data_IF_818731665213
#
_entry.id   IF_818731665213
#
_cell.length_a   1.000
_cell.length_b   1.000
_cell.length_c   1.000
_cell.angle_alpha   90.00
_cell.angle_beta   90.00
_cell.angle_gamma   90.00
#
_symmetry.space_group_name_H-M   'P 1'
#
loop_
_entity.id
_entity.type
_entity.pdbx_description
1 polymer ?
#
# COMPACT_ATOMS: atom_id res chain seq x y z
N UNK A 1 -35.37 6.86 -6.20
CA UNK A 1 -35.60 7.79 -5.28
C UNK A 1 -35.26 6.75 -4.10
N UNK A 2 -36.06 6.13 -3.32
CA UNK A 2 -35.97 5.41 -2.21
C UNK A 2 -35.08 4.80 -1.25
N UNK A 3 -34.48 3.88 -2.67
CA UNK A 3 -33.12 3.16 -2.27
C UNK A 3 -31.92 4.07 -2.20
N UNK A 4 -31.83 4.99 -3.53
CA UNK A 4 -30.83 6.40 -3.38
C UNK A 4 -30.66 7.07 -1.81
N UNK A 5 -32.13 7.32 -1.08
CA UNK A 5 -31.88 8.28 0.12
C UNK A 5 -31.61 6.95 1.18
N UNK A 6 -31.95 5.79 1.15
CA UNK A 6 -31.24 5.09 2.21
C UNK A 6 -29.62 5.29 2.12
N UNK A 7 -28.98 4.66 1.14
CA UNK A 7 -27.48 4.90 0.89
C UNK A 7 -27.35 6.05 1.29
N UNK A 8 -27.78 7.55 0.86
CA UNK A 8 -27.30 8.82 1.44
C UNK A 8 -27.20 9.02 2.79
N UNK A 9 -28.64 8.36 3.35
CA UNK A 9 -28.65 8.40 5.10
C UNK A 9 -27.57 7.43 6.15
N UNK A 10 -27.33 6.65 5.38
CA UNK A 10 -26.11 5.70 5.70
C UNK A 10 -24.69 6.54 5.56
N UNK A 11 -24.33 6.96 4.27
CA UNK A 11 -23.28 7.73 4.37
C UNK A 11 -23.39 9.00 5.24
N UNK A 12 -24.08 9.96 5.07
CA UNK A 12 -24.33 10.68 6.43
C UNK A 12 -24.26 10.04 7.81
N UNK A 13 -24.53 9.53 7.98
CA UNK A 13 -24.82 8.77 9.33
C UNK A 13 -23.72 8.07 9.99
N UNK A 14 -23.18 7.34 9.39
CA UNK A 14 -21.57 6.72 9.11
C UNK A 14 -20.25 7.56 9.49
N UNK A 15 -20.46 9.00 8.42
CA UNK A 15 -19.96 10.06 8.14
C UNK A 15 -19.85 10.51 9.64
N UNK A 16 -20.94 10.97 10.25
CA UNK A 16 -20.92 11.89 11.54
C UNK A 16 -20.27 10.77 12.65
N UNK A 17 -20.79 9.41 12.65
CA UNK A 17 -19.98 8.30 13.30
C UNK A 17 -18.60 8.13 13.98
N UNK A 18 -18.05 8.42 12.57
CA UNK A 18 -16.92 8.53 11.94
C UNK A 18 -16.26 9.98 12.68
N UNK A 19 -16.42 11.15 12.18
CA UNK A 19 -15.98 12.58 12.40
C UNK A 19 -16.20 12.02 14.31
N UNK A 20 -17.19 11.46 14.89
CA UNK A 20 -17.40 11.76 16.39
C UNK A 20 -15.99 11.14 17.19
N UNK A 21 -15.69 9.84 16.26
CA UNK A 21 -14.97 9.33 16.35
C UNK A 21 -13.12 9.43 16.21
N UNK A 22 -12.93 10.77 15.79
CA UNK A 22 -12.08 11.81 15.44
C UNK A 22 -11.81 12.20 16.53
N UNK A 23 -12.79 13.47 16.34
CA UNK A 23 -12.89 14.16 17.97
C UNK A 23 -12.66 13.85 19.08
N UNK A 24 -13.32 12.40 19.25
CA UNK A 24 -12.72 11.57 20.49
C UNK A 24 -11.27 11.44 20.66
N UNK A 25 -10.33 10.87 19.31
CA UNK A 25 -9.04 10.95 19.51
C UNK A 25 -7.98 12.34 19.57
N UNK A 26 -8.70 13.05 19.11
CA UNK A 26 -8.62 14.29 19.22
C UNK A 26 -8.09 15.12 20.37
N UNK A 27 -9.68 15.06 21.62
CA UNK A 27 -9.62 15.77 22.76
C UNK A 27 -9.49 14.80 23.38
N UNK A 28 -9.39 13.49 23.97
CA UNK A 28 -8.93 12.85 24.75
C UNK A 28 -7.68 12.27 24.81
N UNK A 29 -6.77 12.08 23.90
CA UNK A 29 -5.60 11.56 23.16
C UNK A 29 -4.86 12.75 23.04
N UNK A 30 -5.02 13.00 21.82
CA UNK A 30 -3.97 13.92 21.11
C UNK A 30 -3.37 15.30 21.36
N UNK A 31 -4.80 16.08 22.48
CA UNK A 31 -3.91 17.70 22.75
C UNK A 31 -3.96 17.14 24.34
N UNK A 32 -3.93 15.90 24.97
CA UNK A 32 -3.68 16.03 26.52
C UNK A 32 -2.28 15.31 26.12
N UNK A 33 -1.92 14.13 25.42
CA UNK A 33 -0.81 13.57 25.07
C UNK A 33 0.59 14.96 24.55
N UNK A 34 -0.33 15.64 24.03
CA UNK A 34 0.75 17.10 23.45
C UNK A 34 0.99 18.10 24.45
N UNK A 35 -0.10 18.49 25.06
CA UNK A 35 -0.12 19.31 26.34
C UNK A 35 1.05 18.49 27.62
N UNK A 36 0.84 17.30 27.78
CA UNK A 36 1.93 16.58 28.58
C UNK A 36 3.45 16.62 28.57
N UNK A 37 4.13 17.04 27.04
CA UNK A 37 5.26 16.51 26.62
C UNK A 37 5.81 15.18 27.03
N UNK A 38 4.58 14.01 27.44
CA UNK A 38 5.29 12.69 27.70
C UNK A 38 6.61 12.04 26.53
N UNK A 39 5.89 12.53 25.62
CA UNK A 39 6.49 12.35 23.87
C UNK A 39 7.36 13.41 23.41
N UNK A 40 8.78 13.16 23.07
CA UNK A 40 9.02 13.97 22.30
C UNK A 40 8.95 14.51 21.02
N UNK A 41 8.98 15.29 20.14
CA UNK A 41 8.37 15.93 18.97
C UNK A 41 8.19 14.58 17.86
N UNK A 42 9.48 14.19 17.52
CA UNK A 42 9.18 13.02 17.06
C UNK A 42 8.62 11.72 16.94
N UNK A 43 8.61 11.42 18.28
CA UNK A 43 7.83 10.04 19.00
C UNK A 43 6.08 10.71 18.72
N UNK A 44 6.13 12.11 18.59
CA UNK A 44 4.34 12.46 18.90
C UNK A 44 3.59 12.02 17.31
N UNK A 45 4.77 13.28 16.72
CA UNK A 45 4.71 13.33 14.91
C UNK A 45 4.92 12.33 14.53
N UNK A 46 5.17 11.11 14.48
CA UNK A 46 5.42 10.25 14.15
C UNK A 46 3.59 9.04 14.39
N UNK A 47 3.54 9.45 15.81
CA UNK A 47 2.36 8.62 16.31
C UNK A 47 0.71 8.70 15.83
N UNK A 48 0.89 10.11 15.61
CA UNK A 48 -0.63 11.35 15.11
C UNK A 48 -0.37 11.50 14.16
N UNK A 49 0.65 11.96 13.66
CA UNK A 49 0.62 12.55 11.84
C UNK A 49 0.09 13.80 11.71
N UNK A 50 -0.88 13.84 10.37
CA UNK A 50 -1.79 14.80 9.99
C UNK A 50 -3.18 14.27 10.93
N UNK A 51 -3.32 13.92 11.78
CA UNK A 51 -4.88 12.83 12.21
C UNK A 51 -5.65 14.13 12.48
N UNK A 52 -5.09 15.44 12.73
CA UNK A 52 -6.29 17.02 12.74
C UNK A 52 -6.74 17.49 11.75
N UNK A 53 -6.14 17.31 10.64
CA UNK A 53 -6.30 17.89 9.44
C UNK A 53 -7.52 16.91 8.82
N UNK A 54 -7.04 15.27 9.06
CA UNK A 54 -8.22 14.48 9.18
C UNK A 54 -9.55 14.69 9.80
N UNK A 55 -9.37 15.07 10.77
CA UNK A 55 -10.47 15.07 11.84
C UNK A 55 -11.10 16.60 11.33
N UNK A 56 -10.64 17.57 10.57
CA UNK A 56 -10.96 18.64 10.62
C UNK A 56 -11.89 18.19 8.81
N UNK A 57 -11.19 17.48 8.07
CA UNK A 57 -11.94 17.47 7.17
C UNK A 57 -12.42 16.86 7.02
N UNK A 58 -12.50 15.94 8.08
CA UNK A 58 -14.61 14.90 8.12
C UNK A 58 -15.19 15.58 8.68
N UNK A 59 -15.31 16.93 9.98
CA UNK A 59 -15.95 17.16 10.26
C UNK A 59 -16.59 18.47 8.91
N UNK A 60 -15.83 19.02 8.52
CA UNK A 60 -16.49 19.77 7.11
C UNK A 60 -17.80 19.04 6.19
N UNK A 61 -16.85 18.08 5.99
CA UNK A 61 -17.78 16.27 4.94
C UNK A 61 -19.03 16.50 5.40
N UNK A 62 -18.97 15.99 7.18
CA UNK A 62 -20.78 15.38 7.79
C UNK A 62 -21.58 16.66 7.94
N UNK A 63 -20.77 18.00 8.31
CA UNK A 63 -21.81 18.93 7.93
C UNK A 63 -22.93 19.33 6.48
N UNK A 64 -21.21 18.84 5.83
CA UNK A 64 -22.07 19.17 4.26
C UNK A 64 -23.26 18.01 3.70
N UNK A 65 -22.80 16.57 4.10
CA UNK A 65 -23.76 15.77 4.04
C UNK A 65 -24.71 15.61 4.70
N UNK A 66 -24.65 16.27 6.22
CA UNK A 66 -26.38 16.02 6.98
C UNK A 66 -27.40 17.22 6.32
N UNK A 67 -26.52 18.30 6.35
CA UNK A 67 -27.50 19.24 5.92
C UNK A 67 -28.09 18.71 3.58
N UNK A 68 -27.39 18.18 3.16
CA UNK A 68 -28.01 17.80 1.80
C UNK A 68 -28.72 16.61 2.18
N UNK A 69 -28.68 15.60 3.75
CA UNK A 69 -29.71 14.00 3.91
C UNK A 69 -30.60 15.04 4.54
N UNK A 70 -30.78 15.74 4.73
CA UNK A 70 -31.87 16.81 5.60
C UNK A 70 -32.99 17.12 4.49
N UNK A 71 -32.06 17.29 3.36
CA UNK A 71 -33.18 18.06 2.19
C UNK A 71 -33.24 17.23 1.02
N UNK A 72 -33.18 16.11 0.81
CA UNK A 72 -32.70 14.78 -0.34
C UNK A 72 -34.13 15.15 -0.86
N UNK A 73 -35.10 15.25 -0.44
CA UNK A 73 -36.61 14.84 -1.46
C UNK A 73 -36.24 16.47 -2.51
N UNK A 74 -35.67 17.73 -1.63
CA UNK A 74 -36.00 18.57 -2.95
C UNK A 74 -34.68 18.83 -4.09
N UNK A 75 -33.32 18.15 -3.31
CA UNK A 75 -32.66 17.70 -3.75
C UNK A 75 -31.98 16.74 -3.95
N UNK A 76 -32.15 15.43 -5.37
CA UNK A 76 -31.58 14.12 -5.48
C UNK A 76 -30.70 14.02 -5.87
N UNK A 77 -29.87 14.67 -5.79
CA UNK A 77 -27.88 14.98 -5.98
C UNK A 77 -27.13 14.49 -4.35
N UNK A 78 -26.21 14.02 -4.84
CA UNK A 78 -25.41 13.96 -3.58
C UNK A 78 -23.90 14.12 -4.00
N UNK A 79 -23.47 13.48 -5.20
CA UNK A 79 -22.20 13.46 -5.30
C UNK A 79 -21.75 14.85 -5.81
N UNK A 80 -22.17 15.69 -5.76
CA UNK A 80 -21.57 17.43 -6.02
C UNK A 80 -21.31 17.60 -4.57
N UNK A 81 -21.79 17.18 -3.38
CA UNK A 81 -20.72 17.59 -2.32
C UNK A 81 -20.02 16.98 -2.09
N UNK A 82 -19.34 15.33 -2.99
CA UNK A 82 -18.63 14.61 -2.70
C UNK A 82 -17.27 15.40 -3.34
N UNK A 83 -17.62 15.61 -4.66
CA UNK A 83 -17.11 16.30 -5.31
C UNK A 83 -16.34 17.79 -5.62
N UNK A 84 -17.24 18.50 -4.90
CA UNK A 84 -17.20 20.22 -4.57
C UNK A 84 -15.99 19.63 -3.07
N UNK A 85 -15.82 18.43 -2.46
CA UNK A 85 -15.22 18.43 -1.17
C UNK A 85 -13.99 17.37 -1.94
N UNK A 86 -13.56 16.75 -2.54
CA UNK A 86 -12.72 16.13 -3.52
C UNK A 86 -11.33 16.46 -2.75
N UNK A 87 -11.03 17.71 -2.99
CA UNK A 87 -9.32 18.23 -2.38
C UNK A 87 -9.11 17.99 -0.82
N UNK A 88 -10.13 17.60 0.14
CA UNK A 88 -10.38 17.07 1.29
C UNK A 88 -9.54 15.53 1.52
N UNK A 89 -9.78 14.64 0.71
CA UNK A 89 -9.40 13.29 0.90
C UNK A 89 -7.44 12.98 0.37
N UNK A 90 -7.22 14.38 -0.13
CA UNK A 90 -5.90 14.28 -0.03
C UNK A 90 -4.92 13.83 1.26
N UNK A 91 -5.74 14.55 2.25
CA UNK A 91 -4.35 14.58 3.25
C UNK A 91 -4.82 13.02 3.92
N UNK A 92 -6.06 12.43 3.61
CA UNK A 92 -6.00 10.63 3.99
C UNK A 92 -4.24 10.03 3.11
N UNK A 93 -4.10 10.31 2.34
CA UNK A 93 -3.08 9.49 1.45
C UNK A 93 -1.90 9.62 2.63
N UNK A 94 -1.69 10.82 3.27
CA UNK A 94 -0.08 11.16 4.22
C UNK A 94 -0.33 10.32 5.41
N UNK A 95 -1.81 10.51 5.96
CA UNK A 95 -2.20 9.58 6.89
C UNK A 95 -2.18 8.19 6.78
N UNK A 96 -2.34 7.37 5.54
CA UNK A 96 -2.55 6.14 5.61
C UNK A 96 -0.68 5.80 5.70
N UNK A 97 -0.30 6.50 4.51
CA UNK A 97 1.50 5.87 4.39
C UNK A 97 1.97 5.83 5.98
N UNK A 98 1.31 6.57 6.86
CA UNK A 98 2.44 6.67 7.97
C UNK A 98 1.52 5.80 9.14
N UNK A 99 0.58 5.53 8.99
CA UNK A 99 -0.05 4.15 9.70
C UNK A 99 0.58 2.92 10.35
N UNK A 100 1.25 2.56 9.28
CA UNK A 100 2.75 1.35 9.83
C UNK A 100 3.00 1.74 10.96
N UNK A 101 3.86 2.96 10.85
CA UNK A 101 4.91 3.34 11.50
C UNK A 101 4.40 3.86 12.77
N UNK A 102 3.08 4.65 12.47
CA UNK A 102 2.81 4.75 13.71
C UNK A 102 2.05 3.98 14.87
N UNK A 103 1.72 2.72 14.58
CA UNK A 103 1.21 1.89 15.16
C UNK A 103 2.65 0.64 15.80
N UNK A 104 3.47 0.20 15.14
CA UNK A 104 4.49 0.16 15.42
C UNK A 104 5.18 0.95 16.68
N UNK A 105 5.24 2.21 16.26
CA UNK A 105 5.23 3.41 17.53
C UNK A 105 4.78 3.34 18.93
N UNK A 106 3.50 3.23 18.40
CA UNK A 106 2.26 3.36 19.81
C UNK A 106 2.79 2.09 20.29
N UNK A 107 3.24 0.67 20.18
CA UNK A 107 3.40 -0.14 20.98
C UNK A 107 4.83 -0.06 21.33
N UNK A 108 5.90 0.75 20.57
CA UNK A 108 7.00 0.52 21.82
C UNK A 108 6.69 1.94 22.82
N UNK A 109 5.67 2.84 22.31
CA UNK A 109 5.96 3.72 23.47
C UNK A 109 4.88 3.04 24.83
N UNK A 110 4.15 2.26 24.45
CA UNK A 110 3.00 1.60 25.75
C UNK A 110 4.25 0.89 26.74
N UNK A 111 5.81 0.39 26.21
CA UNK A 111 6.60 0.51 27.18
C UNK A 111 6.77 1.70 28.15
N UNK A 112 6.70 2.79 28.00
CA UNK A 112 6.65 4.28 29.12
C UNK A 112 5.52 4.19 30.18
N UNK A 113 5.66 3.61 30.85
CA UNK A 113 4.28 4.04 32.12
C UNK A 113 3.60 5.31 32.09
N UNK A 114 4.38 6.15 32.29
CA UNK A 114 3.83 7.98 31.90
C UNK A 114 2.89 7.84 30.30
N UNK A 115 3.08 7.20 29.40
CA UNK A 115 2.43 7.35 28.31
C UNK A 115 1.11 6.37 28.46
N UNK A 116 1.67 5.06 28.68
CA UNK A 116 0.52 3.66 29.06
C UNK A 116 -0.46 4.34 29.50
N UNK A 117 -0.60 4.81 31.09
CA UNK A 117 -1.72 5.68 31.85
C UNK A 117 -2.53 6.80 30.59
N UNK A 118 -1.67 7.64 29.88
CA UNK A 118 -2.49 8.64 29.11
C UNK A 118 -3.37 8.08 27.91
N UNK A 119 -2.56 6.63 27.44
CA UNK A 119 -3.45 5.96 25.96
C UNK A 119 -4.46 5.18 26.84
N UNK A 120 -4.43 4.50 27.97
CA UNK A 120 -6.06 4.33 28.34
C UNK A 120 -6.56 5.17 30.06
N UNK A 121 -7.10 6.66 29.49
CA UNK A 121 -7.90 7.49 30.26
C UNK A 121 -9.30 6.95 30.50
N UNK A 122 -9.33 5.99 31.83
CA UNK A 122 -10.08 5.16 32.45
C UNK A 122 -11.24 4.93 31.72
N UNK A 123 -11.18 4.09 31.21
CA UNK A 123 -12.26 3.43 30.04
C UNK A 123 -13.19 4.10 29.57
N UNK A 124 -12.87 5.16 28.89
CA UNK A 124 -14.01 6.51 28.40
C UNK A 124 -14.13 6.42 26.78
N UNK A 125 -13.33 5.16 26.05
CA UNK A 125 -13.32 4.95 25.03
C UNK A 125 -13.06 3.20 24.94
N UNK A 126 -14.40 2.95 24.85
CA UNK A 126 -14.06 1.08 24.41
C UNK A 126 -13.39 0.59 23.13
N UNK A 127 -12.79 1.43 22.10
CA UNK A 127 -12.30 1.44 21.08
C UNK A 127 -10.56 1.55 21.65
N UNK A 128 -10.22 2.19 22.90
CA UNK A 128 -9.02 2.67 23.35
C UNK A 128 -8.21 2.66 21.74
N UNK A 129 -7.20 4.15 21.97
CA UNK A 129 -6.49 4.57 21.34
C UNK A 129 -5.84 4.03 19.99
N UNK A 130 -5.54 3.01 19.92
CA UNK A 130 -5.56 2.17 18.40
C UNK A 130 -6.77 1.60 18.24
N UNK A 131 -7.69 1.52 18.49
CA UNK A 131 -9.07 1.12 17.80
C UNK A 131 -9.33 2.57 17.05
N UNK A 132 -8.67 3.78 17.71
CA UNK A 132 -9.16 4.98 16.91
C UNK A 132 -8.49 5.63 15.84
N UNK A 133 -7.24 5.12 16.05
CA UNK A 133 -5.96 4.98 15.03
C UNK A 133 -6.03 4.48 13.71
N UNK A 134 -6.93 3.73 13.99
CA UNK A 134 -7.12 2.77 12.56
C UNK A 134 -8.36 3.03 11.92
N UNK A 135 -8.85 3.96 12.00
CA UNK A 135 -10.73 4.16 11.40
C UNK A 135 -10.18 5.41 10.41
N UNK A 136 -9.02 6.30 9.75
CA UNK A 136 -8.84 6.89 8.63
C UNK A 136 -8.70 5.63 7.70
N UNK A 137 -8.19 4.82 7.64
CA UNK A 137 -7.33 3.87 6.25
C UNK A 137 -9.01 2.85 6.81
N UNK A 138 -10.03 2.23 7.54
CA UNK A 138 -11.06 2.14 7.51
C UNK A 138 -11.94 2.10 6.58
N UNK A 139 -12.15 4.03 6.80
CA UNK A 139 -13.53 4.69 6.42
C UNK A 139 -12.69 5.18 4.21
N UNK A 140 -11.45 4.79 4.07
CA UNK A 140 -11.48 5.17 2.18
C UNK A 140 -12.22 3.65 1.92
N UNK A 141 -12.23 2.35 2.23
CA UNK A 141 -12.96 1.27 1.67
C UNK A 141 -14.40 1.49 1.76
N UNK A 142 -14.88 2.15 2.33
CA UNK A 142 -16.71 2.11 3.18
C UNK A 142 -16.72 3.53 2.29
N UNK A 143 -16.15 4.26 1.67
CA UNK A 143 -16.58 5.24 0.77
C UNK A 143 -16.68 4.58 -0.80
N UNK A 144 -15.73 3.45 -1.38
CA UNK A 144 -16.07 2.75 -2.17
C UNK A 144 -17.32 1.87 -1.95
N UNK A 145 -17.53 1.24 -0.80
CA UNK A 145 -18.69 0.15 -1.41
C UNK A 145 -20.19 1.50 -1.24
N UNK A 146 -20.25 2.52 -0.74
CA UNK A 146 -21.47 3.23 -0.53
C UNK A 146 -21.63 3.97 -1.46
N UNK A 147 -20.68 4.19 -2.35
CA UNK A 147 -20.55 4.99 -4.13
C UNK A 147 -20.70 3.64 -5.15
N UNK A 148 -20.48 2.66 -4.65
CA UNK A 148 -21.02 1.65 -5.79
C UNK A 148 -22.40 1.16 -5.48
N UNK A 149 -22.75 1.01 -4.22
CA UNK A 149 -24.09 1.04 -4.13
C UNK A 149 -24.81 2.24 -4.42
N UNK A 150 -24.76 2.94 -4.09
CA UNK A 150 -25.50 4.68 -4.97
C UNK A 150 -25.62 4.16 -6.33
N UNK A 151 -24.49 4.03 -6.93
CA UNK A 151 -24.57 4.06 -8.60
C UNK A 151 -25.43 2.88 -8.91
N UNK A 152 -25.51 1.81 -8.76
CA UNK A 152 -26.74 0.76 -8.46
C UNK A 152 -28.01 1.69 -8.64
N UNK A 153 -28.23 1.67 -7.38
CA UNK A 153 -29.50 2.59 -7.35
C UNK A 153 -29.82 3.75 -7.74
N UNK A 154 -28.90 4.22 -9.22
CA UNK A 154 -28.72 5.61 -9.38
C UNK A 154 -29.18 5.05 -11.17
N UNK A 155 -30.37 5.72 -12.02
CA UNK A 155 -30.17 5.44 -13.37
C UNK A 155 -29.60 5.98 -14.34
N UNK A 156 -28.99 5.30 -15.30
CA UNK A 156 -27.72 6.46 -16.52
C UNK A 156 -28.47 7.93 -16.36
N UNK A 157 -29.64 7.69 -17.11
CA UNK A 157 -30.24 9.42 -17.39
C UNK A 157 -29.99 10.35 -16.18
N UNK A 158 -30.29 9.69 -14.70
CA UNK A 158 -29.94 10.59 -14.07
C UNK A 158 -29.38 11.44 -13.86
N UNK A 159 -29.28 13.26 -13.31
CA UNK A 159 -28.59 14.21 -13.05
C UNK A 159 -26.88 13.64 -12.86
N UNK A 160 -26.97 12.86 -11.61
CA UNK A 160 -25.90 12.27 -10.46
C UNK A 160 -25.01 11.45 -10.75
N UNK A 161 -25.53 10.49 -11.91
CA UNK A 161 -24.72 9.45 -12.33
C UNK A 161 -23.69 9.63 -12.58
N UNK A 162 -22.89 10.82 -13.86
CA UNK A 162 -22.28 10.93 -14.11
C UNK A 162 -20.81 11.59 -13.02
N UNK A 163 -21.84 11.93 -12.09
CA UNK A 163 -20.78 12.47 -10.87
C UNK A 163 -20.44 11.29 -9.99
N UNK A 164 -22.03 10.13 -9.78
CA UNK A 164 -21.12 9.25 -9.05
C UNK A 164 -20.02 7.93 -10.13
N UNK A 165 -20.06 8.13 -10.76
CA UNK A 165 -18.95 7.53 -11.56
C UNK A 165 -17.61 8.08 -10.90
N UNK A 166 -17.75 9.62 -11.13
CA UNK A 166 -16.24 10.22 -11.00
C UNK A 166 -16.00 10.21 -9.68
N UNK A 167 -17.06 10.16 -8.46
CA UNK A 167 -16.43 10.26 -7.01
C UNK A 167 -16.21 8.36 -7.07
N UNK A 168 -17.15 7.53 -7.30
CA UNK A 168 -16.30 6.25 -7.10
C UNK A 168 -15.18 5.93 -7.78
N UNK A 169 -14.66 6.64 -9.19
CA UNK A 169 -13.04 6.30 -9.56
C UNK A 169 -12.22 7.14 -8.42
N UNK A 170 -12.10 7.88 -7.73
CA UNK A 170 -11.91 9.20 -7.14
C UNK A 170 -11.60 8.04 -5.62
N UNK A 171 -12.46 7.78 -5.27
CA UNK A 171 -12.21 6.75 -3.93
C UNK A 171 -11.79 4.96 -4.18
N UNK A 172 -11.65 4.59 -5.20
CA UNK A 172 -11.00 3.29 -6.00
C UNK A 172 -9.32 3.79 -6.07
N UNK A 173 -9.10 5.01 -6.89
CA UNK A 173 -7.81 5.55 -7.03
C UNK A 173 -7.30 5.59 -5.30
N UNK A 174 -7.70 6.44 -4.14
CA UNK A 174 -7.60 6.20 -2.92
C UNK A 174 -6.84 5.18 -2.70
N UNK A 175 -8.28 4.18 -2.63
CA UNK A 175 -7.89 2.79 -2.44
C UNK A 175 -7.01 2.02 -3.07
N UNK A 176 -6.59 2.36 -4.18
CA UNK A 176 -5.38 1.63 -4.82
C UNK A 176 -4.05 2.21 -4.61
N UNK A 177 -4.05 3.74 -4.32
CA UNK A 177 -2.75 4.43 -3.92
C UNK A 177 -2.23 3.84 -2.47
N UNK A 178 -3.76 3.64 -1.85
CA UNK A 178 -2.90 2.96 -0.09
C UNK A 178 -2.37 1.60 -0.64
N UNK A 179 -2.74 0.48 -1.12
CA UNK A 179 -2.01 -0.86 -1.31
C UNK A 179 -0.95 -0.41 -2.16
N UNK A 180 -0.84 0.29 -3.14
CA UNK A 180 0.57 0.47 -4.33
C UNK A 180 1.53 1.82 -3.03
N UNK A 181 1.28 1.97 -2.11
CA UNK A 181 2.46 2.78 -1.24
C UNK A 181 2.85 1.99 -0.19
N UNK A 182 1.29 1.10 0.48
CA UNK A 182 2.21 0.15 1.48
C UNK A 182 3.16 -0.92 0.90
N UNK A 183 2.91 -1.42 -0.49
CA UNK A 183 3.64 -2.14 -0.98
C UNK A 183 5.25 -1.84 -1.45
N UNK A 184 5.18 -0.19 -1.62
CA UNK A 184 6.54 0.38 -1.44
C UNK A 184 7.33 0.77 -0.55
N UNK A 185 6.17 1.02 0.93
CA UNK A 185 6.56 1.08 1.81
C UNK A 185 7.99 -0.02 2.10
N UNK A 186 7.03 -1.34 2.19
CA UNK A 186 7.27 -2.58 2.33
C UNK A 186 8.75 -2.87 1.84
N UNK A 187 8.85 -2.49 0.38
CA UNK A 187 9.76 -3.06 -0.31
C UNK A 187 10.63 -2.01 -0.26
N UNK A 188 10.48 -0.78 0.04
CA UNK A 188 11.27 0.14 0.90
C UNK A 188 12.72 -0.44 1.97
N UNK A 189 11.85 -0.53 3.02
CA UNK A 189 12.46 -1.67 4.39
C UNK A 189 13.35 -2.71 3.87
N UNK A 190 12.64 -3.75 2.82
CA UNK A 190 13.34 -4.58 2.80
C UNK A 190 14.70 -4.17 1.73
N UNK A 191 14.72 -3.28 1.11
CA UNK A 191 16.07 -3.06 0.23
C UNK A 191 17.05 -2.05 1.18
N UNK A 192 16.26 -1.51 2.22
CA UNK A 192 17.07 -1.25 3.39
C UNK A 192 17.91 -1.99 4.29
N UNK A 193 17.00 -3.43 4.70
CA UNK A 193 17.89 -4.19 4.62
C UNK A 193 19.15 -4.96 4.09
N UNK A 194 18.59 -5.16 2.96
CA UNK A 194 19.45 -5.20 1.69
C UNK A 194 20.99 -4.91 2.01
N UNK A 195 20.73 -3.69 1.69
CA UNK A 195 21.59 -2.67 1.99
C UNK A 195 22.69 -3.10 3.22
N UNK A 196 21.87 -3.41 4.49
CA UNK A 196 22.48 -3.20 5.56
C UNK A 196 23.45 -4.74 6.18
N UNK A 197 22.99 -5.85 5.06
CA UNK A 197 23.89 -7.16 5.18
C UNK A 197 24.67 -6.67 4.16
N UNK A 198 25.44 -5.75 3.53
CA UNK A 198 27.03 -5.93 2.72
C UNK A 198 27.40 -5.29 4.01
N UNK A 199 28.74 -5.53 4.33
CA UNK A 199 29.91 -5.52 5.05
C UNK A 199 30.15 -4.23 4.64
N UNK A 200 30.26 -4.10 3.17
CA UNK A 200 30.71 -2.50 2.07
C UNK A 200 30.00 -2.61 1.21
N UNK A 201 29.06 -1.93 0.56
CA UNK A 201 28.81 -1.86 -0.85
C UNK A 201 29.32 -0.79 -1.75
N UNK A 202 29.59 -0.75 -2.58
CA UNK A 202 30.04 0.64 -3.55
C UNK A 202 28.80 1.52 -3.59
N UNK A 203 29.23 2.64 -3.70
CA UNK A 203 28.20 3.99 -3.55
C UNK A 203 27.00 3.99 -4.77
N UNK A 204 27.74 3.73 -5.98
CA UNK A 204 26.71 3.69 -7.15
C UNK A 204 25.83 2.56 -7.16
N UNK A 205 26.36 1.32 -6.01
CA UNK A 205 25.14 0.30 -6.21
C UNK A 205 24.63 0.23 -5.04
N UNK A 206 24.72 0.94 -3.92
CA UNK A 206 23.88 1.62 -2.81
C UNK A 206 22.46 2.28 -3.32
N UNK A 207 22.98 3.68 -4.16
CA UNK A 207 22.27 4.75 -4.43
C UNK A 207 21.31 3.94 -5.41
N UNK A 208 22.03 3.14 -6.02
CA UNK A 208 20.79 2.20 -6.96
C UNK A 208 19.81 1.55 -6.54
N UNK A 209 20.26 1.14 -4.98
CA UNK A 209 19.39 0.05 -4.12
C UNK A 209 18.49 0.88 -3.49
N UNK A 210 18.54 2.43 -3.62
CA UNK A 210 17.96 3.07 -2.21
C UNK A 210 17.14 4.51 -3.08
N UNK A 211 18.11 4.81 -4.07
CA UNK A 211 16.89 6.12 -4.41
C UNK A 211 16.28 6.04 -5.45
N UNK A 212 15.98 4.89 -5.87
CA UNK A 212 14.99 4.53 -6.78
C UNK A 212 14.15 3.18 -6.49
N UNK A 213 12.58 3.54 -6.44
CA UNK A 213 11.68 2.52 -6.43
C UNK A 213 11.84 0.77 -7.12
N UNK A 214 13.11 0.10 -6.62
CA UNK A 214 13.28 -0.98 -7.58
C UNK A 214 12.45 -2.09 -6.83
N UNK A 215 11.48 -2.78 -7.60
CA UNK A 215 11.08 -3.90 -6.94
C UNK A 215 12.28 -5.12 -6.79
N UNK A 216 12.69 -5.40 -5.72
CA UNK A 216 12.85 -6.92 -5.43
C UNK A 216 11.98 -8.49 -5.76
N UNK A 217 12.22 -9.00 -7.26
CA UNK A 217 11.41 -9.63 -7.62
C UNK A 217 12.03 -11.38 -6.25
N UNK A 218 13.45 -11.87 -6.42
CA UNK A 218 13.49 -12.98 -5.42
C UNK A 218 14.85 -12.57 -5.33
N UNK A 219 15.31 -12.89 -3.77
CA UNK A 219 16.05 -13.28 -3.05
C UNK A 219 16.67 -14.53 -3.03
N UNK A 220 17.42 -15.33 -3.24
CA UNK A 220 17.90 -16.84 -3.08
C UNK A 220 19.23 -16.87 -3.14
N UNK A 221 19.91 -18.12 -2.66
CA UNK A 221 21.64 -18.25 -2.70
C UNK A 221 21.47 -19.67 -3.54
N UNK A 222 22.48 -19.23 -4.39
CA UNK A 222 22.81 -20.35 -5.45
C UNK A 222 24.37 -20.31 -5.55
N UNK A 223 24.44 -21.59 -6.40
CA UNK A 223 25.50 -22.11 -6.70
C UNK A 223 26.61 -21.56 -7.59
N UNK A 224 27.89 -20.68 -7.67
CA UNK A 224 28.13 -19.87 -8.77
C UNK A 224 29.17 -20.76 -9.41
N UNK A 225 29.30 -21.65 -10.57
CA UNK A 225 30.83 -21.61 -11.43
C UNK A 225 31.69 -20.74 -11.47
N UNK A 226 32.56 -21.25 -10.74
CA UNK A 226 33.64 -20.50 -11.06
C UNK A 226 35.26 -20.69 -11.50
N UNK A 227 36.10 -20.19 -12.23
CA UNK A 227 37.34 -20.93 -12.22
C UNK A 227 37.51 -21.68 -11.16
N UNK A 228 38.11 -21.53 -9.69
CA UNK A 228 38.07 -22.36 -8.86
C UNK A 228 36.89 -23.46 -8.33
N UNK A 229 36.33 -23.83 -8.68
CA UNK A 229 35.28 -24.56 -8.24
C UNK A 229 34.07 -23.46 -7.87
N UNK A 230 32.85 -24.57 -7.60
CA UNK A 230 31.66 -24.29 -7.12
C UNK A 230 31.35 -23.40 -5.88
N UNK A 231 31.12 -21.88 -5.95
CA UNK A 231 30.93 -21.18 -4.67
C UNK A 231 29.38 -20.77 -4.58
N UNK A 232 29.20 -20.76 -3.38
CA UNK A 232 27.96 -20.37 -2.90
C UNK A 232 27.71 -18.86 -3.10
N UNK A 233 26.54 -18.09 -3.28
CA UNK A 233 26.50 -16.70 -3.67
C UNK A 233 24.76 -16.08 -2.65
N UNK A 234 24.76 -15.06 -2.33
CA UNK A 234 23.43 -14.79 -2.00
C UNK A 234 23.02 -13.61 -3.24
N UNK A 235 21.82 -14.63 -4.23
CA UNK A 235 21.37 -13.50 -5.44
C UNK A 235 20.28 -12.63 -5.19
N UNK A 236 20.26 -11.70 -5.84
CA UNK A 236 19.21 -10.58 -5.65
C UNK A 236 18.84 -10.15 -6.83
N UNK A 237 17.65 -10.38 -7.60
CA UNK A 237 17.55 -10.26 -8.39
C UNK A 237 15.98 -9.22 -8.66
N UNK A 238 15.97 -8.12 -9.11
CA UNK A 238 15.43 -6.81 -9.56
C UNK A 238 14.43 -6.63 -10.97
N UNK A 239 13.57 -6.30 -11.01
CA UNK A 239 12.16 -5.82 -11.76
C UNK A 239 12.94 -5.36 -12.94
N UNK A 240 13.59 -4.63 -13.00
CA UNK A 240 14.41 -4.09 -14.15
C UNK A 240 15.72 -4.58 -14.66
N UNK A 241 15.59 -6.02 -14.60
CA UNK A 241 16.72 -6.98 -14.92
C UNK A 241 18.27 -6.45 -14.28
N UNK A 242 18.15 -6.37 -13.22
CA UNK A 242 19.13 -6.35 -12.72
C UNK A 242 19.63 -7.35 -11.52
N UNK A 243 20.87 -8.39 -11.42
CA UNK A 243 21.38 -9.35 -10.64
C UNK A 243 22.32 -8.22 -9.98
N UNK A 244 22.02 -8.30 -8.29
CA UNK A 244 23.26 -8.21 -7.51
C UNK A 244 23.63 -9.39 -6.55
N UNK A 245 24.70 -10.12 -6.08
CA UNK A 245 25.45 -10.86 -5.86
C UNK A 245 26.43 -10.91 -4.90
N UNK A 246 26.63 -11.38 -3.77
CA UNK A 246 27.70 -11.81 -2.26
C UNK A 246 28.25 -12.79 -2.12
N UNK A 247 29.26 -13.15 -1.33
CA UNK A 247 29.34 -14.15 -0.55
C UNK A 247 28.89 -13.95 0.93
N UNK A 248 28.13 -14.95 1.76
CA UNK A 248 27.99 -15.14 2.86
C UNK A 248 29.65 -14.53 3.36
N UNK A 249 29.79 -14.13 5.20
CA UNK A 249 30.64 -13.75 5.15
C UNK A 249 30.37 -13.99 7.30
N UNK A 250 30.85 -14.40 7.82
CA UNK A 250 31.13 -14.27 9.29
C UNK A 250 29.80 -13.73 10.04
N UNK A 251 29.37 -14.09 10.96
CA UNK A 251 28.46 -12.88 11.55
C UNK A 251 27.24 -12.30 10.22
N UNK A 252 26.72 -12.80 9.56
CA UNK A 252 25.72 -12.92 8.60
C UNK A 252 25.66 -11.76 7.75
N UNK A 253 26.62 -11.30 7.54
CA UNK A 253 26.86 -9.95 6.40
C UNK A 253 27.33 -11.00 5.12
N UNK A 254 27.75 -10.02 4.08
CA UNK A 254 27.70 -10.48 2.87
C UNK A 254 29.15 -9.24 2.51
N UNK A 255 29.74 -10.32 1.61
CA UNK A 255 31.13 -9.45 0.67
C UNK A 255 30.72 -9.01 -0.49
N UNK A 256 30.19 -8.04 -1.10
CA UNK A 256 29.90 -7.64 -2.60
C UNK A 256 30.69 -8.06 -3.40
N UNK A 257 29.92 -8.86 -4.26
CA UNK A 257 31.19 -9.07 -5.67
C UNK A 257 31.27 -8.74 -6.90
N UNK A 258 29.51 -8.40 -7.44
CA UNK A 258 29.15 -7.79 -8.73
C UNK A 258 27.89 -7.58 -9.01
N UNK A 259 27.63 -6.37 -9.74
CA UNK A 259 26.18 -6.34 -10.33
C UNK A 259 26.24 -6.19 -12.09
N UNK A 260 25.09 -7.05 -12.26
CA UNK A 260 24.84 -7.68 -13.55
C UNK A 260 23.48 -6.92 -14.06
N UNK A 261 23.16 -6.00 -15.37
CA UNK A 261 22.51 -6.29 -16.14
C UNK A 261 22.22 -7.61 -16.65
N UNK A 262 21.19 -7.77 -16.55
CA UNK A 262 20.66 -9.45 -17.93
C UNK A 262 20.49 -9.15 -18.98
N UNK A 263 20.44 -9.66 -19.83
CA UNK A 263 20.22 -9.32 -21.68
C UNK A 263 19.22 -10.84 -21.56
N UNK A 264 19.60 -11.92 -20.98
CA UNK A 264 19.17 -13.45 -21.65
C UNK A 264 19.74 -14.14 -20.61
N UNK A 265 18.89 -15.28 -20.32
CA UNK A 265 19.27 -16.66 -19.86
C UNK A 265 18.87 -17.71 -20.72
N UNK A 266 19.52 -18.95 -19.93
CA UNK A 266 19.34 -20.32 -20.22
C UNK A 266 19.38 -21.28 -18.95
N UNK A 267 18.23 -22.29 -19.89
CA UNK A 267 18.42 -23.37 -18.50
C UNK A 267 18.82 -24.24 -19.13
N UNK A 268 20.10 -24.65 -18.35
CA UNK A 268 20.78 -25.67 -19.08
C UNK A 268 20.64 -27.06 -18.76
N UNK A 269 20.35 -28.57 -19.35
CA UNK A 269 20.22 -29.41 -19.28
C UNK A 269 20.62 -30.45 -18.20
N UNK A 270 20.33 -31.35 -17.43
CA UNK A 270 21.00 -31.74 -16.21
C UNK A 270 21.95 -33.02 -16.78
N UNK A 271 23.21 -32.91 -16.35
CA UNK A 271 24.22 -34.18 -16.66
C UNK A 271 24.67 -34.19 -15.48
N UNK A 272 25.51 -35.60 -15.48
CA UNK A 272 25.95 -36.33 -14.11
C UNK A 272 26.89 -34.96 -13.80
N UNK A 273 27.21 -34.34 -14.15
CA UNK A 273 28.50 -33.03 -13.60
C UNK A 273 27.77 -31.46 -13.33
N UNK A 274 26.09 -31.25 -14.32
CA UNK A 274 25.48 -30.19 -13.93
C UNK A 274 24.13 -30.21 -13.76
N UNK A 275 23.78 -30.17 -12.48
CA UNK A 275 22.48 -30.29 -12.15
C UNK A 275 21.61 -29.16 -11.60
N UNK A 276 20.32 -28.77 -12.09
CA UNK A 276 19.79 -27.67 -11.67
C UNK A 276 20.28 -26.20 -12.36
N UNK A 277 20.78 -26.29 -12.90
CA UNK A 277 21.87 -24.98 -13.97
C UNK A 277 21.16 -23.98 -14.85
N UNK A 278 21.43 -22.90 -14.63
CA UNK A 278 21.24 -21.63 -14.92
C UNK A 278 21.98 -20.94 -15.39
N UNK A 279 22.22 -20.15 -17.05
CA UNK A 279 23.09 -19.68 -17.54
C UNK A 279 22.55 -18.29 -17.53
N UNK A 280 23.05 -17.10 -16.97
CA UNK A 280 22.70 -15.61 -16.86
C UNK A 280 23.63 -14.97 -17.82
N UNK A 281 23.09 -14.58 -18.90
CA UNK A 281 23.95 -13.59 -19.66
C UNK A 281 23.45 -12.06 -19.73
N UNK A 282 24.58 -11.26 -19.43
CA UNK A 282 24.84 -10.14 -19.57
C UNK A 282 25.59 -9.29 -20.61
N UNK A 283 25.41 -7.84 -20.22
CA UNK A 283 26.35 -7.05 -21.43
C UNK A 283 27.81 -7.86 -21.73
N UNK A 284 28.46 -7.42 -20.14
CA UNK A 284 30.01 -7.96 -19.66
C UNK A 284 30.62 -9.46 -19.48
N UNK A 285 29.47 -10.09 -18.83
CA UNK A 285 29.73 -11.26 -18.36
C UNK A 285 28.54 -12.26 -18.29
N UNK A 286 29.18 -13.26 -18.36
CA UNK A 286 27.87 -14.75 -18.92
C UNK A 286 28.64 -15.73 -17.93
N UNK A 287 27.45 -16.32 -16.76
CA UNK A 287 28.16 -17.26 -15.90
C UNK A 287 26.73 -18.01 -15.78
N UNK A 288 27.50 -19.53 -14.89
CA UNK A 288 26.13 -20.64 -14.36
C UNK A 288 26.08 -20.15 -13.03
N UNK A 289 24.76 -20.65 -12.25
CA UNK A 289 24.14 -20.86 -11.47
C UNK A 289 23.59 -22.20 -11.15
N UNK A 290 23.98 -22.73 -10.18
CA UNK A 290 22.91 -23.78 -9.59
C UNK A 290 22.32 -23.62 -8.81
N UNK A 291 20.90 -24.29 -9.27
CA UNK A 291 19.79 -24.30 -7.72
C UNK A 291 20.09 -25.82 -6.87
N UNK A 292 19.37 -25.59 -5.66
CA UNK A 292 20.08 -26.61 -4.83
C UNK A 292 18.55 -27.83 -5.38
N UNK A 293 17.42 -27.25 -5.69
CA UNK A 293 16.42 -28.47 -6.32
C UNK A 293 15.53 -27.99 -7.55
N UNK A 294 15.08 -28.72 -8.65
CA UNK A 294 14.57 -28.43 -9.45
C UNK A 294 12.93 -27.33 -9.37
N UNK A 295 12.49 -27.35 -8.30
CA UNK A 295 12.03 -26.51 -7.37
C UNK A 295 12.10 -25.25 -7.71
N UNK A 296 13.31 -24.80 -6.84
CA UNK A 296 14.33 -23.50 -6.95
C UNK A 296 14.42 -23.21 -8.37
N UNK A 297 15.16 -24.24 -9.11
CA UNK A 297 15.94 -24.05 -10.65
C UNK A 297 14.07 -23.18 -11.32
N UNK A 298 13.38 -23.58 -11.36
CA UNK A 298 11.99 -23.24 -11.97
C UNK A 298 11.60 -21.82 -11.44
N UNK A 299 11.48 -21.74 -10.08
CA UNK A 299 10.83 -20.53 -9.48
C UNK A 299 12.50 -19.45 -10.27
N UNK A 300 13.26 -19.39 -9.87
CA UNK A 300 14.17 -18.36 -10.41
C UNK A 300 13.82 -18.25 -11.92
N UNK A 301 14.13 -19.51 -12.79
CA UNK A 301 13.59 -19.26 -14.33
C UNK A 301 12.22 -18.50 -14.40
N UNK A 302 11.02 -18.70 -13.80
CA UNK A 302 10.04 -17.56 -13.32
C UNK A 302 10.10 -16.56 -13.10
N UNK A 303 11.19 -16.09 -12.46
CA UNK A 303 11.45 -14.29 -11.64
C UNK A 303 12.74 -14.20 -12.96
N UNK A 304 13.20 -14.49 -13.45
CA UNK A 304 14.13 -13.83 -14.30
C UNK A 304 13.38 -13.61 -15.58
N UNK A 305 12.62 -14.44 -16.13
CA UNK A 305 11.42 -14.57 -17.67
C UNK A 305 10.73 -13.20 -17.31
N UNK A 306 10.39 -12.70 -15.93
CA UNK A 306 9.40 -11.76 -15.16
C UNK A 306 9.96 -10.55 -15.45
N UNK A 307 11.32 -10.42 -15.04
CA UNK A 307 12.37 -9.52 -14.99
C UNK A 307 13.04 -8.74 -16.86
N UNK A 308 12.61 -9.81 -17.66
CA UNK A 308 13.39 -9.16 -18.26
C UNK A 308 12.07 -9.00 -19.75
N UNK A 309 11.30 -10.16 -19.45
CA UNK A 309 9.91 -9.77 -20.37
C UNK A 309 8.28 -9.21 -20.39
N UNK A 310 8.75 -9.38 -18.57
CA UNK A 310 7.38 -8.89 -18.19
C UNK A 310 6.27 -9.75 -17.77
N UNK A 311 6.26 -11.21 -18.36
CA UNK A 311 5.46 -12.10 -18.93
C UNK A 311 6.03 -13.08 -17.46
N UNK A 312 4.77 -13.73 -17.04
CA UNK A 312 5.09 -14.91 -15.95
C UNK A 312 4.74 -16.65 -17.07
N UNK A 313 6.23 -17.16 -17.46
CA UNK A 313 5.94 -18.70 -18.44
C UNK A 313 5.61 -19.56 -16.59
N UNK A 314 4.88 -20.57 -17.48
CA UNK A 314 4.47 -21.92 -16.57
C UNK A 314 5.38 -22.75 -16.53
N UNK A 315 5.84 -23.24 -17.91
CA UNK A 315 6.88 -24.09 -18.36
C UNK A 315 8.39 -23.37 -18.90
N UNK A 316 9.44 -24.02 -18.82
CA UNK A 316 10.53 -24.14 -19.56
C UNK A 316 11.00 -25.28 -19.84
N UNK A 317 11.57 -25.38 -20.87
CA UNK A 317 12.47 -26.59 -21.84
C UNK A 317 13.79 -26.11 -21.57
N UNK A 318 14.93 -27.43 -20.81
CA UNK A 318 15.88 -27.54 -20.86
C UNK A 318 16.98 -27.48 -22.49
N UNK A 319 17.65 -26.62 -22.20
CA UNK A 319 19.08 -26.85 -23.58
C UNK A 319 20.00 -27.27 -23.70
N UNK A 320 20.04 -28.57 -24.17
CA UNK A 320 21.49 -29.19 -24.52
C UNK A 320 22.85 -28.27 -24.49
N UNK A 321 24.11 -29.29 -24.57
CA UNK A 321 25.42 -28.32 -24.88
C UNK A 321 25.62 -27.85 -26.62
N UNK A 322 24.87 -28.34 -26.83
CA UNK A 322 24.52 -28.36 -29.09
C UNK A 322 24.06 -26.89 -29.16
N UNK A 323 22.94 -26.95 -28.39
CA UNK A 323 21.93 -25.47 -28.47
C UNK A 323 20.34 -25.91 -29.23
N UNK A 324 20.18 -27.16 -28.97
CA UNK A 324 19.46 -27.75 -29.75
C UNK A 324 17.88 -27.56 -28.98
N UNK A 325 17.24 -26.53 -28.90
CA UNK A 325 15.58 -27.03 -28.35
C UNK A 325 15.26 -25.73 -27.84
N UNK A 326 14.53 -24.77 -28.91
CA UNK A 326 14.41 -23.54 -29.47
C UNK A 326 12.95 -22.83 -28.22
N UNK A 327 13.08 -22.93 -27.13
CA UNK A 327 11.81 -22.13 -25.96
C UNK A 327 12.49 -21.33 -24.93
N UNK A 328 13.58 -21.75 -24.35
CA UNK A 328 13.98 -20.98 -23.29
C UNK A 328 15.18 -19.90 -23.29
N UNK A 329 15.50 -20.03 -24.15
CA UNK A 329 16.32 -18.58 -24.56
C UNK A 329 14.95 -16.73 -24.58
N UNK A 330 15.27 -16.38 -23.46
CA UNK A 330 14.82 -15.19 -23.38
C UNK A 330 15.89 -14.41 -23.83
N UNK A 331 16.28 -13.90 -25.08
CA UNK A 331 16.43 -12.76 -25.98
C UNK A 331 15.90 -11.39 -25.87
N UNK A 332 16.23 -10.38 -24.68
CA UNK A 332 15.95 -9.37 -25.19
C UNK A 332 16.83 -8.44 -26.49
N UNK A 333 16.34 -7.71 -27.42
CA UNK A 333 16.61 -7.28 -28.27
C UNK A 333 17.57 -5.89 -27.79
N UNK A 334 19.19 -6.52 -28.38
CA UNK A 334 20.00 -5.31 -28.32
C UNK A 334 19.79 -3.70 -28.74
N UNK A 335 19.77 -2.81 -27.69
CA UNK A 335 19.55 -1.24 -28.26
C UNK A 335 20.05 -0.83 -30.20
N UNK A 336 21.25 -1.59 -30.11
CA UNK A 336 21.90 -1.19 -30.74
C UNK A 336 21.98 -1.65 -32.53
N UNK A 337 20.46 -3.38 -32.52
CA UNK A 337 20.31 -3.66 -33.44
C UNK A 337 19.08 -3.27 -34.32
N UNK A 338 18.02 -2.17 -32.96
CA UNK A 338 17.11 -1.44 -33.49
C UNK A 338 17.42 -0.43 -34.29
N UNK A 339 17.32 -0.18 -35.66
CA UNK A 339 17.19 1.31 -36.54
C UNK A 339 15.95 1.65 -36.45
N UNK A 340 14.63 1.53 -36.16
CA UNK A 340 13.07 1.79 -36.47
C UNK A 340 12.23 1.01 -35.83
N UNK A 341 11.23 1.84 -34.94
CA UNK A 341 9.93 1.70 -34.06
C UNK A 341 9.49 0.41 -34.61
N UNK A 342 9.26 -0.35 -33.58
CA UNK A 342 8.60 -1.67 -33.57
C UNK A 342 7.11 -1.26 -34.33
N UNK A 343 6.43 -0.62 -33.79
CA UNK A 343 5.38 0.28 -33.96
C UNK A 343 5.14 0.68 -35.80
N UNK A 344 5.26 1.90 -35.77
CA UNK A 344 5.14 2.68 -36.78
C UNK A 344 6.28 2.88 -37.56
N UNK A 345 7.26 1.80 -37.59
CA UNK A 345 8.27 1.90 -38.50
C UNK A 345 9.32 3.19 -38.55
N UNK A 346 9.35 4.31 -37.87
CA UNK A 346 10.02 5.75 -38.04
C UNK A 346 11.30 5.15 -37.80
N UNK A 347 12.64 5.71 -38.40
CA UNK A 347 13.75 5.30 -37.96
C UNK A 347 14.35 6.47 -36.96
N UNK A 348 14.88 5.39 -35.80
CA UNK A 348 15.89 6.11 -34.71
C UNK A 348 16.51 7.22 -35.23
N UNK A 349 16.65 8.48 -35.17
CA UNK A 349 17.94 9.24 -35.39
C UNK A 349 17.75 10.12 -34.22
N UNK A 350 18.92 11.38 -34.11
CA UNK A 350 19.37 12.31 -32.90
C UNK A 350 17.91 13.32 -32.84
N UNK A 351 16.85 13.25 -33.26
CA UNK A 351 15.75 14.09 -33.00
C UNK A 351 14.67 12.69 -32.48
N UNK A 352 14.93 11.58 -32.98
CA UNK A 352 13.84 10.50 -32.77
C UNK A 352 14.50 9.49 -31.67
N UNK A 353 14.26 9.63 -30.44
CA UNK A 353 14.92 8.74 -29.67
C UNK A 353 14.06 7.29 -29.48
N UNK A 354 15.11 6.37 -28.83
CA UNK A 354 14.59 4.99 -28.73
C UNK A 354 14.35 5.33 -27.26
N UNK A 355 12.98 4.20 -27.03
CA UNK A 355 12.37 4.13 -25.61
C UNK A 355 11.82 2.40 -25.78
N UNK A 356 12.01 1.91 -24.38
CA UNK A 356 11.56 0.31 -24.49
C UNK A 356 9.80 0.52 -23.59
N UNK A 357 9.27 -0.47 -23.92
CA UNK A 357 8.14 -0.73 -23.56
C UNK A 357 8.28 -1.34 -22.30
N UNK A 358 7.66 -0.80 -20.75
CA UNK A 358 8.18 -1.26 -19.69
C UNK A 358 7.52 -2.57 -19.32
N UNK A 359 6.73 -2.63 -20.21
CA UNK A 359 6.09 -4.13 -20.35
C UNK A 359 7.05 -5.35 -21.37
N UNK A 360 6.61 -5.03 -22.57
CA UNK A 360 7.50 -6.23 -23.00
C UNK A 360 8.34 -6.12 -23.70
N UNK A 361 9.51 -5.06 -23.36
CA UNK A 361 10.35 -4.52 -23.95
C UNK A 361 11.21 -4.12 -24.90
N UNK A 362 9.91 -4.20 -25.89
CA UNK A 362 10.41 -3.79 -27.08
C UNK A 362 10.14 -2.12 -27.38
N UNK A 363 11.41 -1.68 -28.53
CA UNK A 363 12.10 -0.63 -28.55
C UNK A 363 10.22 0.38 -29.68
N UNK A 364 10.22 1.71 -29.06
CA UNK A 364 9.08 2.50 -30.08
C UNK A 364 9.74 3.86 -29.56
N UNK A 365 8.94 4.92 -30.79
CA UNK A 365 9.31 6.24 -30.16
C UNK A 365 8.43 6.70 -29.06
N UNK A 366 8.76 7.93 -29.14
CA UNK A 366 7.91 8.49 -27.77
C UNK A 366 6.48 8.88 -28.43
N UNK A 367 5.93 8.63 -29.60
CA UNK A 367 4.07 8.92 -29.91
C UNK A 367 3.85 7.66 -29.57
N UNK A 368 4.68 6.29 -29.85
CA UNK A 368 4.35 5.33 -30.08
C UNK A 368 4.06 4.82 -28.42
N UNK A 369 4.81 5.23 -27.79
CA UNK A 369 4.80 4.91 -26.19
C UNK A 369 4.03 5.87 -25.42
N UNK A 370 2.87 6.21 -25.58
CA UNK A 370 2.33 7.15 -24.81
C UNK A 370 1.17 7.09 -23.98
N UNK A 371 1.09 5.85 -23.62
CA UNK A 371 0.40 4.77 -22.37
C UNK A 371 1.13 4.75 -21.26
N UNK A 372 0.66 5.40 -20.08
CA UNK A 372 0.87 4.95 -18.87
C UNK A 372 0.25 4.08 -18.16
N UNK A 373 0.80 3.48 -17.17
CA UNK A 373 -0.14 1.95 -16.66
C UNK A 373 1.30 1.92 -15.10
N UNK A 374 0.47 1.57 -14.32
CA UNK A 374 0.83 1.04 -13.07
C UNK A 374 0.91 -0.56 -13.33
N UNK A 375 2.22 -1.32 -13.66
CA UNK A 375 2.40 -2.47 -13.74
C UNK A 375 3.02 -3.36 -12.68
N UNK A 376 2.48 -4.41 -13.01
CA UNK A 376 2.55 -5.52 -11.58
C UNK A 376 4.07 -6.11 -11.03
N UNK A 377 5.14 -5.53 -12.06
CA UNK A 377 6.92 -5.70 -11.85
C UNK A 377 6.65 -4.07 -11.50
N UNK A 378 6.16 -3.28 -11.37
CA UNK A 378 6.51 -1.66 -11.16
C UNK A 378 5.65 -0.75 -10.48
N UNK A 379 5.99 -0.58 -9.39
CA UNK A 379 5.19 0.40 -7.79
C UNK A 379 4.58 1.95 -8.88
N UNK A 380 5.49 2.39 -9.66
CA UNK A 380 4.88 3.69 -10.39
C UNK A 380 4.68 3.44 -11.65
N UNK A 381 3.60 4.17 -12.13
CA UNK A 381 3.18 4.59 -13.64
C UNK A 381 4.50 4.45 -14.77
N UNK A 382 4.47 3.31 -15.28
CA UNK A 382 5.43 3.90 -16.49
C UNK A 382 5.15 3.29 -18.01
N UNK A 383 6.17 3.91 -18.87
CA UNK A 383 5.02 3.97 -20.46
C UNK A 383 5.02 2.50 -20.81
N UNK A 384 4.15 2.46 -21.12
CA UNK A 384 3.88 1.10 -21.84
C UNK A 384 3.68 1.17 -23.96
N UNK A 385 3.92 0.68 -24.77
CA UNK A 385 3.33 0.33 -25.91
C UNK A 385 1.72 -0.04 -25.59
N UNK A 386 0.99 0.78 -26.76
CA UNK A 386 -0.86 0.53 -26.84
C UNK A 386 -0.85 -0.89 -26.70
N UNK A 387 -0.37 -2.12 -27.57
CA UNK A 387 -0.79 -3.22 -27.44
C UNK A 387 -0.92 -3.78 -25.90
N UNK A 388 0.24 -3.45 -25.06
CA UNK A 388 0.72 -3.67 -24.26
C UNK A 388 -0.60 -3.38 -23.10
N UNK A 389 -0.50 -1.69 -23.22
CA UNK A 389 -2.00 -0.87 -22.49
C UNK A 389 -3.51 -1.79 -22.74
N UNK A 390 -3.15 -2.25 -24.42
CA UNK A 390 -4.82 -2.82 -24.18
C UNK A 390 -4.75 -4.27 -23.64
N UNK A 391 -3.62 -5.24 -23.53
CA UNK A 391 -3.77 -6.37 -22.92
C UNK A 391 -4.25 -6.39 -21.88
N UNK A 392 -3.46 -5.17 -20.57
CA UNK A 392 -3.09 -5.02 -19.39
C UNK A 392 -4.93 -4.56 -19.07
N UNK A 393 -5.21 -3.47 -19.72
CA UNK A 393 -6.58 -3.51 -18.98
C UNK A 393 -7.92 -4.82 -20.21
N UNK A 394 -7.60 -5.53 -20.35
CA UNK A 394 -8.77 -6.36 -20.74
C UNK A 394 -8.27 -7.99 -19.42
N UNK A 395 -7.29 -7.52 -18.60
CA UNK A 395 -6.98 -8.90 -18.13
C UNK A 395 -7.73 -8.18 -16.55
N UNK A 396 -8.32 -7.00 -16.25
CA UNK A 396 -8.97 -6.74 -15.16
C UNK A 396 -10.59 -7.64 -15.15
N UNK A 397 -10.91 -8.48 -14.88
CA UNK A 397 -12.44 -8.35 -13.89
C UNK A 397 -12.48 -9.07 -12.64
N UNK A 398 -13.01 -8.64 -11.71
CA UNK A 398 -12.85 -8.23 -10.91
C UNK A 398 -12.21 -7.55 -9.21
N UNK A 399 -11.67 -6.79 -8.77
CA UNK A 399 -10.99 -6.37 -7.66
C UNK A 399 -10.93 -8.20 -6.21
N UNK A 400 -9.66 -8.10 -6.70
CA UNK A 400 -9.53 -9.96 -5.65
C UNK A 400 -10.43 -9.30 -4.23
N UNK A 401 -11.43 -9.93 -3.78
CA UNK A 401 -11.87 -9.88 -2.51
C UNK A 401 -10.46 -9.98 -1.45
N UNK A 402 -10.22 -8.63 -1.11
CA UNK A 402 -9.10 -8.90 0.18
C UNK A 402 -9.76 -9.84 1.20
N UNK A 403 -9.04 -10.45 1.84
CA UNK A 403 -9.49 -11.24 2.57
C UNK A 403 -8.87 -10.31 3.87
N UNK A 404 -10.22 -10.44 5.23
CA UNK A 404 -9.34 -9.59 6.45
C UNK A 404 -8.15 -9.95 7.07
N UNK A 405 -7.31 -8.56 7.39
CA UNK A 405 -5.91 -9.43 7.82
C UNK A 405 -6.15 -10.38 8.85
N UNK A 406 -5.13 -11.49 8.64
CA UNK A 406 -5.41 -12.37 9.30
C UNK A 406 -4.30 -11.89 10.71
N UNK A 407 -5.04 -11.67 11.72
CA UNK A 407 -4.20 -11.97 13.00
C UNK A 407 -4.11 -13.20 13.77
N UNK A 408 -3.00 -13.10 13.61
CA UNK A 408 -2.09 -14.01 14.72
C UNK A 408 -2.03 -13.55 15.61
N UNK A 409 -2.27 -13.84 17.19
CA UNK A 409 -2.58 -15.13 18.03
C UNK A 409 -3.99 -15.41 18.50
N UNK A 410 -4.12 -16.11 19.49
CA UNK A 410 -5.33 -17.07 19.64
C UNK A 410 -6.37 -16.96 20.65
N UNK A 411 -7.08 -17.92 20.71
CA UNK A 411 -8.19 -18.49 21.56
C UNK A 411 -9.65 -17.42 21.74
N UNK A 412 -10.92 -17.36 21.98
CA UNK A 412 -11.80 -18.32 22.41
C UNK A 412 -13.14 -18.55 21.66
N UNK A 413 -13.63 -19.77 21.16
CA UNK A 413 -14.30 -19.95 20.74
C UNK A 413 -15.80 -19.85 22.02
N UNK A 414 -16.85 -19.06 21.06
CA UNK A 414 -18.18 -19.15 21.77
C UNK A 414 -19.06 -18.22 21.82
N UNK A 415 -19.87 -18.06 20.35
CA UNK A 415 -21.20 -17.07 20.75
C UNK A 415 -22.32 -17.81 20.04
N UNK A 416 -22.71 -19.14 20.33
CA UNK A 416 -23.84 -19.62 19.42
C UNK A 416 -25.30 -19.14 19.99
N UNK A 417 -25.99 -18.32 19.27
CA UNK A 417 -27.62 -17.96 19.75
C UNK A 417 -28.11 -17.14 20.92
N UNK A 418 -28.54 -16.19 20.15
CA UNK A 418 -29.70 -15.46 20.77
C UNK A 418 -30.87 -16.54 20.99
N UNK A 419 -31.47 -16.40 21.74
CA UNK A 419 -32.89 -16.66 21.59
C UNK A 419 -33.23 -16.01 23.12
N UNK A 420 -34.42 -14.86 22.30
CA UNK A 420 -34.98 -14.19 22.96
C UNK A 420 -35.35 -14.17 24.73
N UNK A 421 -35.36 -13.80 25.76
CA UNK A 421 -36.15 -13.69 26.99
C UNK A 421 -36.02 -12.50 27.39
N UNK A 422 -37.63 -12.25 28.20
CA UNK A 422 -37.44 -10.74 28.68
C UNK A 422 -37.13 -10.46 29.87
N UNK A 423 -37.50 -8.91 30.11
CA UNK A 423 -36.37 -8.04 31.34
C UNK A 423 -37.16 -8.63 33.01
N UNK A 424 -36.24 -8.77 33.83
CA UNK A 424 -36.48 -9.02 35.07
C UNK A 424 -36.70 -7.75 35.96
N UNK A 425 -37.80 -7.88 36.50
CA UNK A 425 -38.06 -6.78 37.18
C UNK A 425 -37.23 -6.13 38.67
N UNK A 426 -37.27 -4.67 38.57
CA UNK A 426 -36.81 -4.55 39.57
C UNK A 426 -36.82 -4.55 41.11
N UNK A 427 -36.20 -4.73 42.00
CA UNK A 427 -36.35 -4.89 43.73
C UNK A 427 -35.93 -3.86 44.50
N UNK A 428 -36.61 -3.12 45.02
CA UNK A 428 -36.15 -2.43 46.24
C UNK A 428 -35.35 -2.22 47.37
N UNK A 429 -34.85 -1.01 47.44
CA UNK A 429 -34.61 -0.58 49.35
C UNK A 429 -33.15 -1.23 49.87
N UNK A 430 -32.24 -0.34 50.23
CA UNK A 430 -33.03 0.84 51.39
C UNK A 430 -32.37 2.01 51.48
N UNK A 431 -33.14 3.10 52.17
CA UNK A 431 -32.60 4.41 52.78
C UNK A 431 -31.79 4.28 53.71
N UNK A 432 -30.26 5.20 53.53
CA UNK A 432 -30.51 6.14 54.44
C UNK A 432 -30.04 7.22 54.47
N UNK A 433 -31.01 8.27 55.23
CA UNK A 433 -30.91 9.77 54.96
C UNK A 433 -29.23 10.13 55.88
N UNK A 434 -28.76 11.18 55.54
CA UNK A 434 -28.26 12.34 56.28
C UNK A 434 -27.80 13.70 55.72
N UNK A 435 -28.71 14.83 55.34
CA UNK A 435 -28.16 15.90 55.84
C UNK A 435 -27.07 16.48 55.14
N UNK A 436 -27.47 17.91 54.78
CA UNK A 436 -27.05 19.21 53.89
C UNK A 436 -27.07 19.99 55.14
N UNK A 437 -26.39 21.29 55.74
CA UNK A 437 -26.18 22.22 56.42
C UNK A 437 -26.74 23.43 54.74
N UNK A 438 -27.53 24.34 55.22
CA UNK A 438 -27.59 25.62 54.41
C UNK A 438 -27.56 26.38 55.34
N UNK A 439 -26.52 27.54 55.13
CA UNK A 439 -26.44 28.98 55.92
C UNK A 439 -27.05 30.05 54.54
N UNK A 440 -28.14 31.00 55.33
CA UNK A 440 -28.86 31.68 54.87
C UNK A 440 -27.58 33.43 54.06
N UNK A 441 -28.27 34.00 53.00
CA UNK A 441 -28.48 35.08 52.47
C UNK A 441 -27.80 36.28 53.56
N UNK A 442 -27.32 37.40 53.01
CA UNK A 442 -27.23 39.01 53.08
C UNK A 442 -26.47 39.29 51.91
N UNK A 443 -26.80 40.29 51.08
CA UNK A 443 -27.97 41.40 51.15
C UNK A 443 -27.50 42.26 49.71
N UNK A 444 -28.41 43.21 49.46
CA UNK A 444 -28.30 44.41 48.40
C UNK A 444 -27.22 45.56 48.12
N UNK A 445 -26.84 45.63 46.92
CA UNK A 445 -26.36 47.08 46.84
C UNK A 445 -25.15 46.97 45.50
N UNK A 446 -25.59 47.28 44.12
CA UNK A 446 -26.02 47.95 43.83
C UNK A 446 -24.81 48.31 42.94
N UNK A 447 -25.33 48.96 41.57
CA UNK A 447 -24.14 49.37 40.51
C UNK A 447 -22.66 50.43 40.79
N UNK A 448 -21.65 50.20 39.46
CA UNK A 448 -21.90 50.59 38.45
C UNK A 448 -20.49 50.68 38.04
N UNK A 449 -20.67 50.76 36.40
CA UNK A 449 -19.53 50.91 35.76
C UNK A 449 -18.26 51.79 36.10
N UNK A 450 -17.11 51.51 35.41
CA UNK A 450 -16.07 52.15 34.89
C UNK A 450 -15.17 51.70 34.31
N UNK A 451 -14.47 51.79 33.12
CA UNK A 451 -13.64 51.64 32.17
C UNK A 451 -12.33 51.62 33.01
N UNK A 452 -10.92 50.61 32.79
CA UNK A 452 -9.93 50.70 32.00
C UNK A 452 -9.10 49.11 31.89
#
# INVERSE_FOLDING_TARGET
>A
MEQRKKVVNELATTEKTYSDMLQLAINVYFQPIQKSNVLDKNDFEQLFCNIETVAMNSMLLCYDLQKREANFEQNDIICDVLLFRKTLFDCYNEYIRNYDRAIERYGKLLNKKKFQEMANPNDKCSLGLEGLLITPVQRIPRYVLLMKEYMKCTPKEHPDYLNAEIALNIFQQLANEINLTMADEQNRERLQKIVMRFSSLPINVSSYILDQPHLLLLEGTLNKYCRKGIKKRVCFLFSDQVLIYGSPVVGSQLSYHNTIKLIAFKSIKDTDKKTNVIQLIGKEKSFNLSAESLQMKKEWLNQLCFALTGEQKTEFIDVDDEGNEEYTTVIMMNEEEVSECMKCKVRFNLTTRKHHCNYCGKVFCDKCLSYRIVLPKQLQECKVCVDCYDKIKKIEPPLPSIPPPRRKTPFIQNATQFKKREPPRMRKCGQFLVRTPSIKNFGDNGLDLVQN
#
